data_IF_400825679934
#
_entry.id   IF_400825679934
#
_cell.length_a   1.000
_cell.length_b   1.000
_cell.length_c   1.000
_cell.angle_alpha   90.00
_cell.angle_beta   90.00
_cell.angle_gamma   90.00
#
_symmetry.space_group_name_H-M   'P 1'
#
loop_
_entity.id
_entity.type
_entity.pdbx_description
1 polymer ?
#
# COMPACT_ATOMS: atom_id res chain seq x y z
N UNK A 1 -2.90 11.62 -16.27
CA UNK A 1 -3.38 11.10 -14.54
C UNK A 1 -3.75 12.30 -13.65
N UNK A 2 -4.92 11.21 -12.82
CA UNK A 2 -5.35 11.93 -11.95
C UNK A 2 -4.78 12.26 -10.72
N UNK A 3 -4.14 12.96 -10.27
CA UNK A 3 -3.22 13.61 -9.14
C UNK A 3 -3.93 13.45 -7.63
N UNK A 4 -5.46 13.90 -8.17
CA UNK A 4 -5.90 14.48 -6.79
C UNK A 4 -6.56 12.86 -6.40
N UNK A 5 -7.16 12.00 -7.32
CA UNK A 5 -7.56 11.18 -6.93
C UNK A 5 -6.18 10.11 -6.22
N UNK A 6 -5.41 10.04 -6.30
CA UNK A 6 -4.05 9.41 -6.30
C UNK A 6 -3.62 9.74 -5.16
N UNK A 7 -3.54 11.15 -4.94
CA UNK A 7 -3.57 11.77 -3.34
C UNK A 7 -4.68 11.07 -2.43
N UNK A 8 -5.86 11.55 -2.69
CA UNK A 8 -6.90 10.78 -2.06
C UNK A 8 -7.06 9.21 -1.83
N UNK A 9 -6.47 8.39 -2.56
CA UNK A 9 -6.78 6.96 -1.90
C UNK A 9 -5.05 6.34 -1.89
N UNK A 10 -4.00 7.40 -1.56
CA UNK A 10 -2.53 7.28 -0.97
C UNK A 10 -2.82 7.31 0.71
N UNK A 11 -4.23 8.32 1.48
CA UNK A 11 -4.34 8.64 2.53
C UNK A 11 -4.40 7.12 3.10
N UNK A 12 -5.16 6.27 2.69
CA UNK A 12 -5.42 4.81 3.19
C UNK A 12 -3.64 4.44 3.53
N UNK A 13 -2.78 4.73 2.66
CA UNK A 13 -1.32 4.54 3.79
C UNK A 13 -0.98 5.31 4.70
N UNK A 14 -2.10 6.13 4.78
CA UNK A 14 -1.20 7.23 6.27
C UNK A 14 -2.18 6.43 7.37
N UNK A 15 -3.62 6.05 6.66
CA UNK A 15 -4.67 5.37 7.84
C UNK A 15 -3.78 4.08 8.45
N UNK A 16 -3.70 3.09 7.35
CA UNK A 16 -3.06 1.99 7.77
C UNK A 16 -1.59 2.28 8.42
N UNK A 17 -0.49 2.78 7.92
CA UNK A 17 0.16 3.17 8.42
C UNK A 17 0.52 3.59 9.81
N UNK A 18 -0.84 4.51 10.25
CA UNK A 18 -0.96 4.72 12.25
C UNK A 18 -2.06 3.29 12.35
N UNK A 19 -2.54 2.89 11.23
CA UNK A 19 -3.50 1.97 12.51
C UNK A 19 -2.31 0.88 12.61
N UNK A 20 -1.63 0.23 12.00
CA UNK A 20 -0.19 -0.54 12.28
C UNK A 20 0.12 -0.33 13.58
N UNK A 21 0.55 0.88 13.74
CA UNK A 21 0.93 0.93 14.59
C UNK A 21 0.57 0.94 16.32
N UNK A 22 -0.97 1.42 16.33
CA UNK A 22 -1.74 1.90 17.19
C UNK A 22 -2.44 0.58 17.56
N UNK A 23 -3.63 -0.17 16.25
CA UNK A 23 -4.64 -0.61 16.38
C UNK A 23 -4.83 -1.85 15.76
N UNK A 24 -4.04 -2.12 14.37
CA UNK A 24 -4.27 -3.65 13.69
C UNK A 24 -3.52 -4.11 14.01
N UNK A 25 -3.83 -5.55 14.17
CA UNK A 25 -2.71 -6.42 14.90
C UNK A 25 -2.15 -7.26 13.36
N UNK A 26 -0.89 -8.38 13.73
CA UNK A 26 -0.41 -8.31 12.43
C UNK A 26 -1.53 -9.39 11.82
N UNK A 27 -2.44 -10.03 12.08
CA UNK A 27 -3.63 -11.19 11.63
C UNK A 27 -4.54 -10.42 10.98
N UNK A 28 -5.04 -9.04 11.72
CA UNK A 28 -5.67 -8.41 10.49
C UNK A 28 -5.49 -7.65 9.33
N UNK A 29 -4.38 -7.43 9.16
CA UNK A 29 -3.70 -6.29 8.56
C UNK A 29 -3.11 -7.21 6.82
N UNK A 30 -3.34 -8.14 6.32
CA UNK A 30 -3.26 -8.40 5.22
C UNK A 30 -4.84 -8.26 4.53
N UNK A 31 -5.99 -8.78 5.77
CA UNK A 31 -7.21 -8.35 4.89
C UNK A 31 -7.46 -7.20 4.80
N UNK A 32 -6.97 -6.12 5.89
CA UNK A 32 -7.52 -4.36 5.47
C UNK A 32 -6.45 -4.38 4.34
N UNK A 33 -5.87 -4.56 4.09
CA UNK A 33 -4.80 -4.54 2.78
C UNK A 33 -5.25 -5.03 1.11
N UNK A 34 -6.28 -6.01 1.37
CA UNK A 34 -7.06 -6.37 0.39
C UNK A 34 -8.14 -5.73 0.11
N UNK A 35 -8.93 -5.32 0.94
CA UNK A 35 -10.21 -4.31 0.86
C UNK A 35 -9.45 -3.34 0.46
N UNK A 36 -8.52 -2.48 0.89
CA UNK A 36 -7.70 -1.36 0.59
C UNK A 36 -7.55 -1.43 -1.40
N UNK A 37 -6.61 -2.10 -1.67
CA UNK A 37 -6.15 -3.18 -3.03
C UNK A 37 -7.77 -3.23 -3.89
N UNK A 38 -8.37 -3.70 -3.86
CA UNK A 38 -9.75 -3.97 -4.33
C UNK A 38 -10.68 -3.02 -4.56
N UNK A 39 -10.75 -2.16 -3.33
CA UNK A 39 -11.23 -0.76 -3.56
C UNK A 39 -10.29 0.04 -4.46
N UNK A 40 -9.43 0.30 -4.69
CA UNK A 40 -8.27 1.02 -4.71
C UNK A 40 -8.67 0.81 -6.25
N UNK A 41 -8.23 -0.38 -6.94
CA UNK A 41 -8.39 -0.77 -7.93
C UNK A 41 -9.64 -0.66 -8.66
N UNK A 42 -10.40 -0.71 -8.02
CA UNK A 42 -12.04 -0.44 -8.65
C UNK A 42 -12.50 1.31 -9.24
N UNK A 43 -12.29 2.01 -8.51
CA UNK A 43 -12.09 3.36 -8.17
C UNK A 43 -11.51 3.83 -9.29
N UNK A 44 -9.99 2.97 -9.36
CA UNK A 44 -8.99 3.69 -10.13
C UNK A 44 -9.59 3.18 -11.77
N UNK A 45 -10.09 2.09 -12.04
CA UNK A 45 -11.04 1.52 -13.33
C UNK A 45 -10.96 2.23 -14.46
N UNK A 46 -12.01 3.85 -13.90
CA UNK A 46 -12.46 4.46 -14.79
C UNK A 46 -11.49 5.74 -15.50
N UNK A 47 -10.29 5.56 -15.24
CA UNK A 47 -9.13 6.26 -15.00
C UNK A 47 -8.89 6.40 -16.57
N UNK A 48 -8.42 7.15 -17.52
CA UNK A 48 -7.62 7.24 -18.45
C UNK A 48 -6.49 6.36 -18.48
N UNK A 49 -5.18 6.24 -17.29
CA UNK A 49 -4.01 5.08 -17.28
C UNK A 49 -4.29 4.85 -15.93
N UNK A 50 -5.64 3.51 -15.39
CA UNK A 50 -5.41 2.68 -14.49
C UNK A 50 -4.33 2.09 -14.22
N UNK A 51 -3.57 1.43 -14.91
CA UNK A 51 -2.55 1.08 -14.15
C UNK A 51 -1.26 2.42 -13.94
N UNK A 52 -0.95 2.86 -14.15
CA UNK A 52 -0.15 4.12 -13.56
C UNK A 52 -0.50 4.86 -12.42
N UNK A 53 -1.90 4.84 -13.05
CA UNK A 53 -2.58 5.27 -10.89
C UNK A 53 -2.21 4.73 -10.14
N UNK A 54 -2.66 3.16 -10.14
CA UNK A 54 -2.67 2.02 -9.33
C UNK A 54 -0.89 2.13 -8.77
N UNK A 55 -0.11 2.61 -10.18
CA UNK A 55 1.35 2.16 -9.22
C UNK A 55 1.42 3.62 -8.28
N UNK A 56 1.09 4.54 -8.96
CA UNK A 56 1.65 6.05 -7.85
C UNK A 56 0.99 5.52 -6.58
N UNK A 57 -0.55 4.93 -6.61
CA UNK A 57 -0.70 4.87 -5.09
C UNK A 57 -0.60 4.09 -4.53
N UNK A 58 0.27 2.79 -4.86
CA UNK A 58 1.00 2.09 -4.14
C UNK A 58 2.55 2.96 -3.20
N UNK A 59 3.08 3.37 -4.28
CA UNK A 59 4.36 4.24 -3.77
C UNK A 59 3.93 5.35 -3.11
N UNK A 60 3.12 6.25 -2.88
CA UNK A 60 2.37 7.12 -2.02
C UNK A 60 2.02 6.10 -0.60
N UNK A 61 1.29 5.28 -1.03
CA UNK A 61 1.16 4.25 0.28
C UNK A 61 1.80 4.24 1.04
N UNK A 62 3.01 3.57 0.24
CA UNK A 62 4.19 3.21 0.76
C UNK A 62 5.31 4.36 1.56
N UNK A 63 5.01 5.70 1.37
CA UNK A 63 6.04 6.76 1.81
C UNK A 63 5.11 6.71 3.07
N UNK A 64 3.46 7.01 3.02
CA UNK A 64 3.28 7.17 4.37
C UNK A 64 3.38 6.54 5.41
N UNK A 65 3.44 4.62 5.17
CA UNK A 65 3.41 3.82 5.79
C UNK A 65 5.00 3.79 6.39
N UNK A 66 5.73 3.86 5.64
CA UNK A 66 7.26 3.99 6.35
C UNK A 66 7.34 4.93 7.11
N UNK A 67 6.80 6.88 6.62
CA UNK A 67 7.22 7.66 7.41
C UNK A 67 6.49 7.01 8.89
N UNK A 68 5.37 6.31 9.26
CA UNK A 68 4.60 5.87 10.21
C UNK A 68 5.84 4.78 11.10
N UNK A 69 5.94 3.75 10.44
CA UNK A 69 6.74 2.76 11.15
C UNK A 69 7.91 3.63 11.61
N UNK A 70 8.66 4.46 10.64
CA UNK A 70 10.17 5.21 11.36
C UNK A 70 9.80 5.75 12.42
N UNK A 71 8.83 6.77 12.18
CA UNK A 71 8.64 7.57 13.56
C UNK A 71 8.49 6.72 14.76
N UNK A 72 7.47 5.72 14.67
CA UNK A 72 7.00 5.16 15.69
C UNK A 72 7.20 3.65 16.03
N UNK A 73 8.51 3.36 15.44
CA UNK A 73 9.65 2.05 15.52
C UNK A 73 9.25 1.27 16.64
N UNK A 74 9.44 2.19 17.60
CA UNK A 74 9.07 0.94 19.18
C UNK A 74 8.47 0.62 18.87
N UNK A 75 7.01 1.27 19.15
CA UNK A 75 5.64 1.36 18.79
C UNK A 75 5.26 0.05 18.76
N UNK A 76 5.48 0.28 16.92
CA UNK A 76 5.19 -0.65 15.73
C UNK A 76 6.06 -1.66 16.17
N UNK A 77 7.26 -1.57 16.43
CA UNK A 77 7.79 -3.40 16.58
C UNK A 77 6.97 -3.86 18.36
N UNK A 78 6.85 -3.59 19.21
CA UNK A 78 5.86 -4.01 20.11
C UNK A 78 4.89 -4.58 19.72
N UNK A 79 4.25 -4.39 18.55
CA UNK A 79 2.92 -5.02 18.12
C UNK A 79 2.87 -5.92 17.68
N UNK A 80 4.40 -6.44 16.62
CA UNK A 80 4.27 -6.82 15.33
C UNK A 80 5.89 -7.78 15.61
N UNK A 81 5.31 -8.75 16.96
CA UNK A 81 6.97 -9.98 17.32
C UNK A 81 7.84 -10.35 15.94
N UNK A 82 7.25 -11.22 15.37
CA UNK A 82 8.33 -10.92 13.76
C UNK A 82 8.90 -10.39 13.26
N UNK A 83 8.60 -9.28 13.36
CA UNK A 83 9.14 -8.08 12.65
C UNK A 83 10.22 -8.03 13.66
N UNK A 84 10.55 -7.70 14.60
CA UNK A 84 10.91 -7.23 16.30
C UNK A 84 12.29 -8.26 15.99
N UNK A 85 11.74 -9.53 15.80
CA UNK A 85 12.94 -10.36 15.93
C UNK A 85 13.77 -10.85 14.91
N UNK A 86 12.91 -10.43 13.52
CA UNK A 86 13.95 -10.09 12.29
C UNK A 86 14.92 -9.08 12.81
N UNK A 87 14.24 -7.84 13.00
CA UNK A 87 15.37 -6.45 13.40
C UNK A 87 16.53 -7.05 14.71
N UNK A 88 16.47 -7.98 15.56
CA UNK A 88 17.02 -8.10 16.64
C UNK A 88 18.52 -9.10 15.74
N UNK A 89 18.20 -9.60 14.65
CA UNK A 89 19.20 -10.06 13.82
C UNK A 89 19.83 -9.23 12.40
N UNK A 90 19.66 -8.24 12.76
CA UNK A 90 19.99 -7.32 11.68
C UNK A 90 21.86 -6.89 12.35
N UNK A 91 22.68 -7.12 11.49
CA UNK A 91 24.22 -6.37 11.67
C UNK A 91 24.01 -5.10 12.65
N UNK A 92 24.90 -4.51 13.66
CA UNK A 92 25.19 -3.83 14.43
C UNK A 92 25.21 -2.54 13.51
N UNK A 93 25.24 -1.65 12.71
CA UNK A 93 25.90 -1.08 11.56
C UNK A 93 24.38 -0.65 10.72
N UNK A 94 23.40 -1.63 11.36
CA UNK A 94 21.79 -1.90 10.18
C UNK A 94 20.89 -1.16 11.45
N UNK A 95 20.68 0.06 11.29
CA UNK A 95 19.45 0.46 12.03
C UNK A 95 17.72 -0.86 11.86
N UNK A 96 17.06 -0.58 12.57
CA UNK A 96 15.67 -0.78 12.31
C UNK A 96 15.05 0.13 11.26
N UNK A 97 15.02 1.22 12.09
CA UNK A 97 14.53 2.99 11.00
C UNK A 97 15.25 2.70 9.33
N UNK A 98 16.67 2.64 9.35
CA UNK A 98 17.48 2.38 7.64
C UNK A 98 16.52 0.94 7.25
N UNK A 99 16.93 0.27 7.55
CA UNK A 99 16.02 -1.21 7.30
C UNK A 99 14.51 -0.98 6.47
N UNK A 100 13.64 -0.09 7.33
CA UNK A 100 12.23 0.17 6.97
C UNK A 100 12.06 0.67 5.99
N UNK A 101 13.20 1.80 5.67
CA UNK A 101 13.41 3.00 5.49
C UNK A 101 13.62 2.69 3.37
N UNK A 102 14.80 1.34 3.75
CA UNK A 102 14.95 0.80 2.56
C UNK A 102 13.94 -0.24 1.72
N UNK A 103 13.20 -0.74 2.64
CA UNK A 103 11.88 -2.21 2.50
C UNK A 103 10.73 -1.60 2.23
N UNK A 104 10.53 -0.32 2.77
CA UNK A 104 9.32 0.71 2.41
C UNK A 104 8.73 0.48 0.95
N UNK A 105 9.69 1.38 0.66
CA UNK A 105 9.39 1.86 -0.82
C UNK A 105 9.44 0.70 -1.55
N UNK A 106 10.20 -0.60 -1.69
CA UNK A 106 10.26 -1.60 -2.40
C UNK A 106 8.84 -2.12 -2.46
N UNK A 107 8.43 -2.62 -1.12
CA UNK A 107 6.98 -3.09 -0.80
C UNK A 107 5.77 -2.06 -1.80
N UNK A 108 5.98 -0.59 -1.55
CA UNK A 108 5.80 0.21 -2.12
C UNK A 108 5.19 0.15 -3.77
N UNK A 109 6.59 -0.11 -4.18
CA UNK A 109 6.33 -0.73 -5.76
C UNK A 109 5.44 -1.94 -6.44
N UNK A 110 6.02 -2.83 -5.61
CA UNK A 110 5.33 -4.40 -5.53
C UNK A 110 3.59 -4.41 -5.25
N UNK A 111 3.42 -3.24 -4.50
CA UNK A 111 1.92 -3.04 -4.22
C UNK A 111 0.94 -2.48 -5.47
N UNK A 112 2.00 -0.94 -5.36
CA UNK A 112 1.73 -0.41 -6.75
C UNK A 112 1.09 -1.23 -7.92
N UNK A 113 2.32 -2.09 -7.99
CA UNK A 113 2.12 -3.00 -9.51
C UNK A 113 0.27 -3.93 -9.36
N UNK A 114 0.52 -4.28 -7.96
CA UNK A 114 -0.30 -4.71 -7.82
C UNK A 114 -2.14 -4.02 -7.96
N UNK A 115 -2.10 -3.07 -7.41
CA UNK A 115 -2.75 -2.11 -7.91
C UNK A 115 -3.44 -2.03 -9.42
N UNK A 116 -2.29 -1.47 -9.80
CA UNK A 116 -2.29 -1.05 -11.22
C UNK A 116 -2.62 -2.16 -12.09
N UNK A 117 -2.33 -3.26 -11.86
CA UNK A 117 -3.16 -4.70 -12.54
C UNK A 117 -4.41 -4.68 -11.98
N UNK A 118 -4.55 -4.80 -10.91
CA UNK A 118 -6.21 -5.31 -10.69
C UNK A 118 -6.96 -4.10 -11.52
N UNK A 119 -6.80 -2.60 -11.22
CA UNK A 119 -7.21 -1.36 -11.82
C UNK A 119 -7.40 -1.82 -13.53
N UNK A 120 -6.51 -1.96 -13.84
CA UNK A 120 -6.19 -2.86 -15.27
C UNK A 120 -7.14 -3.91 -15.67
N UNK A 121 -7.33 -4.97 -14.87
CA UNK A 121 -7.48 -5.62 -15.55
C UNK A 121 -9.57 -5.22 -15.35
N UNK A 122 -9.95 -4.74 -14.13
CA UNK A 122 -11.57 -4.25 -14.03
C UNK A 122 -11.89 -3.26 -14.81
N UNK A 123 -10.75 -2.33 -15.72
CA UNK A 123 -11.58 -1.18 -16.51
C UNK A 123 -11.72 -1.95 -17.88
N UNK A 124 -10.68 -3.17 -18.21
CA UNK A 124 -11.00 -4.27 -19.10
C UNK A 124 -12.18 -4.87 -19.08
N UNK A 125 -12.70 -5.17 -18.08
CA UNK A 125 -13.92 -6.11 -17.42
C UNK A 125 -15.53 -5.02 -17.58
N UNK A 126 -15.22 -4.12 -17.15
CA UNK A 126 -16.32 -3.10 -17.35
C UNK A 126 -16.74 -2.73 -18.55
N UNK A 127 -15.46 -2.91 -19.25
CA UNK A 127 -15.71 -1.95 -20.92
C UNK A 127 -16.43 -3.82 -21.73
N UNK A 128 -16.00 -4.39 -21.45
CA UNK A 128 -16.70 -5.50 -22.17
C UNK A 128 -17.98 -5.83 -21.31
N UNK A 129 -18.69 -4.87 -20.40
CA UNK A 129 -20.05 -5.57 -19.91
C UNK A 129 -21.03 -4.04 -20.47
N UNK A 130 -20.42 -3.05 -21.05
CA UNK A 130 -21.26 -2.33 -21.61
C UNK A 130 -22.00 -2.85 -22.61
N UNK A 131 -23.39 -2.35 -23.18
CA UNK A 131 -24.24 -2.55 -24.13
C UNK A 131 -23.21 -2.57 -25.27
N UNK A 132 -23.27 -3.67 -26.47
CA UNK A 132 -22.75 -3.49 -27.80
C UNK A 132 -23.95 -2.10 -28.28
N UNK A 133 -23.05 -0.88 -28.70
CA UNK A 133 -23.98 -0.21 -29.16
C UNK A 133 -23.96 -0.52 -31.30
N UNK A 134 -25.01 -1.32 -31.34
CA UNK A 134 -25.63 -1.56 -32.77
C UNK A 134 -25.36 -0.53 -33.61
#
# INVERSE_FOLDING_TARGET
>A
MNWKLIFLLSLFGLAMGLGTVFFISQRLEPWSWLVIFLFSAWVLRDTARPFLNGLLVGVLNSVWITASHVIFVRTYLAMHAPEADMMQRLPPSVSPRLMMSITGPLVGIISGVIIGVLAFIAAKLVRKSGPAVA
#
